data_IF_256660863048
#
_entry.id   IF_256660863048
#
_cell.length_a   1.000
_cell.length_b   1.000
_cell.length_c   1.000
_cell.angle_alpha   90.00
_cell.angle_beta   90.00
_cell.angle_gamma   90.00
#
_symmetry.space_group_name_H-M   'P 1'
#
loop_
_entity.id
_entity.type
_entity.pdbx_description
1 polymer ?
#
# COMPACT_ATOMS: atom_id res chain seq x y z
N UNK A 1 3.07 8.39 1.08
CA UNK A 1 4.01 9.54 0.67
C UNK A 1 3.21 10.35 -0.23
N UNK A 2 3.48 11.60 0.07
CA UNK A 2 3.41 12.87 -0.30
C UNK A 2 4.04 13.74 -1.22
N UNK A 3 3.83 14.83 -2.18
CA UNK A 3 4.67 15.25 -3.45
C UNK A 3 5.44 16.57 -2.35
N UNK A 4 6.72 16.29 -2.06
CA UNK A 4 7.43 17.65 -1.36
C UNK A 4 7.16 16.99 -0.15
N UNK A 5 7.67 15.45 0.26
CA UNK A 5 7.99 15.10 1.79
C UNK A 5 9.39 15.02 1.40
N UNK A 6 9.55 15.30 3.16
CA UNK A 6 11.26 15.49 3.21
C UNK A 6 11.64 14.50 4.50
N UNK A 7 10.81 14.04 5.16
CA UNK A 7 11.08 12.65 5.94
C UNK A 7 10.41 11.65 6.05
N UNK A 8 10.90 10.32 6.35
CA UNK A 8 9.97 9.21 6.92
C UNK A 8 10.24 8.78 7.69
N UNK A 9 9.15 8.72 8.78
CA UNK A 9 8.99 7.78 10.03
C UNK A 9 9.69 6.18 9.75
N UNK A 10 10.30 6.00 10.53
CA UNK A 10 11.17 4.84 10.39
C UNK A 10 10.81 4.12 12.00
N UNK A 11 9.55 3.01 11.99
CA UNK A 11 9.24 2.50 13.16
C UNK A 11 9.51 0.65 13.13
N UNK A 12 10.84 0.73 13.57
CA UNK A 12 10.98 -0.77 13.97
C UNK A 12 10.38 -1.87 14.75
N UNK A 13 10.03 -3.02 14.73
CA UNK A 13 8.99 -3.56 15.63
C UNK A 13 9.92 -5.13 15.26
N UNK A 14 9.49 -5.76 16.62
CA UNK A 14 10.14 -6.98 16.47
C UNK A 14 8.79 -8.20 16.91
N UNK A 15 8.51 -9.25 16.14
CA UNK A 15 7.39 -10.18 16.28
C UNK A 15 6.90 -10.78 15.19
N UNK A 16 6.30 -11.59 15.04
CA UNK A 16 5.21 -12.53 14.24
C UNK A 16 3.67 -12.21 14.07
N UNK A 17 3.27 -11.10 14.12
CA UNK A 17 2.15 -10.62 13.79
C UNK A 17 2.03 -9.90 12.79
N UNK A 18 0.89 -9.55 11.91
CA UNK A 18 1.05 -8.87 10.64
C UNK A 18 0.47 -7.52 10.94
N UNK A 19 0.09 -7.29 12.15
CA UNK A 19 -0.52 -6.11 12.36
C UNK A 19 0.86 -5.33 13.23
N UNK A 20 1.20 -3.81 12.70
CA UNK A 20 2.43 -3.28 13.28
C UNK A 20 2.38 -3.11 15.11
N UNK A 21 0.77 -2.90 15.32
CA UNK A 21 -0.15 -2.77 16.78
C UNK A 21 0.32 -3.72 17.80
N UNK A 22 0.62 -4.93 17.24
CA UNK A 22 0.71 -6.54 17.71
C UNK A 22 1.78 -7.12 17.95
N UNK A 23 3.21 -6.02 17.90
CA UNK A 23 4.05 -6.49 17.53
C UNK A 23 5.04 -5.36 18.64
N UNK A 24 6.12 -5.96 19.18
CA UNK A 24 6.79 -5.04 20.17
C UNK A 24 8.01 -3.93 19.46
N UNK A 25 7.30 -2.95 19.42
CA UNK A 25 8.15 -1.56 19.14
C UNK A 25 9.65 -1.78 20.01
N UNK A 26 10.47 -1.71 19.01
CA UNK A 26 11.96 -1.33 19.24
C UNK A 26 12.43 0.00 19.12
N UNK A 27 11.90 0.56 18.79
CA UNK A 27 11.85 2.12 18.37
C UNK A 27 11.69 2.73 17.12
N UNK A 28 11.16 4.13 16.98
CA UNK A 28 11.52 5.18 16.11
C UNK A 28 11.82 6.45 15.88
N UNK A 29 12.47 6.30 14.61
CA UNK A 29 13.35 7.69 14.10
C UNK A 29 12.58 8.09 12.99
N UNK A 30 12.80 9.47 12.54
CA UNK A 30 13.12 9.92 11.36
C UNK A 30 13.73 10.02 10.46
N UNK A 31 14.05 9.85 9.24
CA UNK A 31 14.83 9.91 7.93
C UNK A 31 14.87 10.96 7.24
N UNK A 32 15.20 12.00 7.34
CA UNK A 32 15.26 13.25 6.65
C UNK A 32 15.82 13.10 4.97
N UNK A 33 14.94 13.89 3.86
CA UNK A 33 15.73 13.52 2.37
C UNK A 33 15.34 14.85 1.97
N UNK A 34 15.98 14.66 0.61
CA UNK A 34 15.39 15.81 -0.23
C UNK A 34 13.90 15.66 -0.72
N UNK A 35 13.37 16.87 -1.00
CA UNK A 35 11.90 16.74 -1.56
C UNK A 35 12.08 16.40 -2.62
N UNK A 36 10.99 15.72 -2.87
CA UNK A 36 10.69 14.92 -4.30
C UNK A 36 9.36 14.38 -4.53
N UNK A 37 9.26 14.43 -5.84
CA UNK A 37 7.80 14.16 -6.24
C UNK A 37 7.16 12.77 -5.62
N UNK A 38 6.01 12.63 -5.08
CA UNK A 38 5.62 11.33 -4.91
C UNK A 38 6.37 9.68 -5.42
N UNK A 39 6.46 8.69 -4.90
CA UNK A 39 7.34 7.63 -5.56
C UNK A 39 8.14 8.08 -5.77
N UNK A 40 9.28 9.08 -6.00
CA UNK A 40 10.27 9.45 -6.08
C UNK A 40 11.76 8.96 -5.31
N UNK A 41 11.75 9.36 -4.12
CA UNK A 41 12.65 9.21 -2.50
C UNK A 41 12.60 7.35 -2.76
N UNK A 42 13.16 6.89 -2.62
CA UNK A 42 13.78 6.00 -2.05
C UNK A 42 14.53 5.62 -1.19
N UNK A 43 14.32 4.99 0.04
CA UNK A 43 15.00 4.73 1.37
C UNK A 43 14.92 3.31 1.37
N UNK A 44 16.62 2.63 1.39
CA UNK A 44 16.96 1.66 1.63
C UNK A 44 17.31 1.27 3.10
N UNK A 45 17.04 0.00 3.95
CA UNK A 45 17.06 -0.24 5.43
C UNK A 45 18.03 -1.27 5.60
N UNK A 46 18.91 -1.47 5.98
CA UNK A 46 19.30 -2.36 6.59
C UNK A 46 19.66 -2.45 8.30
N UNK A 47 19.16 -4.28 8.49
CA UNK A 47 19.47 -4.48 9.95
C UNK A 47 20.50 -5.46 10.18
N UNK A 48 21.29 -5.14 10.85
CA UNK A 48 22.40 -6.12 11.67
C UNK A 48 22.59 -5.96 12.98
N UNK A 49 22.53 -7.39 13.64
CA UNK A 49 23.08 -7.27 14.72
C UNK A 49 24.06 -7.59 14.95
N UNK A 50 24.85 -6.91 16.35
CA UNK A 50 26.52 -7.22 16.46
C UNK A 50 26.57 -8.38 17.62
N UNK A 51 27.64 -9.12 18.12
CA UNK A 51 28.06 -9.71 18.86
C UNK A 51 27.65 -9.36 19.92
N UNK A 52 27.09 -8.46 20.81
CA UNK A 52 26.44 -8.03 22.03
C UNK A 52 24.68 -8.30 21.59
N UNK A 53 24.39 -8.78 20.92
CA UNK A 53 22.97 -8.58 20.03
C UNK A 53 22.60 -7.24 20.48
N UNK A 54 23.39 -5.95 19.90
CA UNK A 54 22.76 -4.82 19.90
C UNK A 54 21.93 -4.33 17.92
N UNK A 55 21.13 -4.33 18.15
CA UNK A 55 20.18 -3.93 16.55
C UNK A 55 20.82 -2.48 16.42
N UNK A 56 21.58 -2.60 15.32
CA UNK A 56 22.31 -1.07 14.16
C UNK A 56 20.84 -1.28 12.89
N UNK A 57 20.71 -0.23 12.93
CA UNK A 57 19.63 -0.29 12.02
C UNK A 57 20.20 1.11 11.34
N UNK A 58 20.69 0.66 9.81
CA UNK A 58 21.15 1.66 8.26
C UNK A 58 20.36 2.02 7.62
N UNK A 59 19.79 3.13 7.63
CA UNK A 59 19.19 3.92 6.45
C UNK A 59 19.38 4.89 5.88
N UNK A 60 19.51 4.55 4.37
CA UNK A 60 20.01 5.29 3.21
C UNK A 60 19.50 5.77 2.18
N UNK A 61 18.54 7.02 2.07
CA UNK A 61 18.33 7.50 0.90
C UNK A 61 19.15 7.08 -0.42
N UNK A 62 18.94 6.74 -0.64
CA UNK A 62 19.22 6.02 -2.49
C UNK A 62 19.58 6.54 -3.66
N UNK A 63 19.15 8.51 -3.47
CA UNK A 63 19.13 9.10 -4.23
C UNK A 63 20.24 9.98 -3.88
N UNK A 64 20.67 10.41 -2.78
CA UNK A 64 21.74 11.60 -1.77
C UNK A 64 22.70 10.52 -1.92
N UNK A 65 22.91 8.90 -1.49
CA UNK A 65 23.45 8.33 -0.72
C UNK A 65 23.43 8.97 0.96
N UNK A 66 22.92 9.99 1.26
CA UNK A 66 22.53 10.29 3.03
C UNK A 66 22.24 8.79 3.60
N UNK A 67 23.38 8.98 4.60
CA UNK A 67 22.95 7.53 5.65
C UNK A 67 22.33 8.02 6.93
N UNK A 68 22.26 7.22 7.96
CA UNK A 68 21.85 7.51 9.29
C UNK A 68 21.71 6.24 9.57
N UNK A 69 22.37 5.66 11.09
CA UNK A 69 22.89 4.29 11.98
C UNK A 69 22.06 4.90 12.85
N UNK A 70 20.98 4.30 13.79
CA UNK A 70 20.28 4.44 14.59
C UNK A 70 20.79 2.96 15.46
N UNK A 71 21.06 3.15 16.72
CA UNK A 71 21.21 1.38 17.59
C UNK A 71 20.02 1.36 18.05
N UNK A 72 19.88 0.59 18.74
CA UNK A 72 18.66 -0.22 19.35
C UNK A 72 19.23 -1.16 20.39
N UNK A 73 18.60 -1.09 21.64
CA UNK A 73 18.62 -1.95 22.52
C UNK A 73 18.42 -3.43 22.11
N UNK A 74 18.99 -4.22 21.99
CA UNK A 74 18.65 -5.81 22.03
C UNK A 74 17.32 -6.14 21.96
N UNK A 75 16.95 -6.49 21.22
CA UNK A 75 15.98 -8.11 20.88
C UNK A 75 15.91 -8.74 21.54
N UNK A 76 17.09 -9.14 21.46
CA UNK A 76 17.36 -10.35 22.30
C UNK A 76 17.71 -10.92 24.31
N UNK A 77 17.54 -9.69 24.17
CA UNK A 77 16.78 -10.24 25.91
C UNK A 77 15.72 -10.37 25.90
N UNK A 78 15.00 -11.11 24.91
CA UNK A 78 13.60 -11.72 25.19
C UNK A 78 13.56 -12.88 25.72
N UNK A 79 13.36 -13.32 26.90
CA UNK A 79 13.18 -14.14 27.72
C UNK A 79 12.58 -15.80 27.05
N UNK A 80 13.33 -17.02 26.61
CA UNK A 80 12.74 -18.14 25.83
C UNK A 80 11.32 -18.11 26.00
N UNK A 81 10.88 -18.00 27.18
CA UNK A 81 9.49 -17.77 27.74
C UNK A 81 8.86 -16.74 26.78
N UNK A 82 9.14 -15.53 26.75
CA UNK A 82 8.27 -14.84 25.71
C UNK A 82 8.32 -15.15 24.51
N UNK A 83 9.83 -15.62 23.85
CA UNK A 83 9.60 -16.15 22.21
C UNK A 83 8.73 -16.86 22.20
N UNK A 84 8.22 -17.65 22.98
CA UNK A 84 7.64 -18.93 22.76
C UNK A 84 5.86 -18.64 22.90
N UNK A 85 5.49 -17.49 23.66
CA UNK A 85 4.32 -16.98 23.33
C UNK A 85 4.27 -16.42 22.64
N UNK A 86 5.19 -15.39 22.02
CA UNK A 86 5.08 -14.90 20.50
C UNK A 86 4.78 -15.70 19.26
N UNK A 87 5.09 -17.08 19.82
CA UNK A 87 5.38 -18.20 18.38
C UNK A 87 3.52 -18.71 18.53
N UNK A 88 3.61 -18.88 19.82
CA UNK A 88 1.82 -19.70 20.30
C UNK A 88 0.50 -18.56 19.82
N UNK A 89 0.78 -17.30 19.99
CA UNK A 89 0.04 -16.03 19.49
C UNK A 89 0.10 -15.88 18.24
N UNK A 90 1.41 -16.10 17.40
CA UNK A 90 1.42 -15.97 16.30
C UNK A 90 0.39 -17.19 15.31
N UNK A 91 0.72 -18.03 16.06
CA UNK A 91 -0.53 -19.57 15.15
C UNK A 91 -1.79 -19.35 15.78
N UNK A 92 -2.10 -18.92 17.05
CA UNK A 92 -3.80 -18.45 17.37
C UNK A 92 -4.11 -17.51 16.68
N UNK A 93 -3.55 -16.72 16.20
CA UNK A 93 -4.26 -15.42 15.45
C UNK A 93 -3.79 -15.62 14.18
N UNK A 94 -3.24 -16.43 13.49
CA UNK A 94 -2.82 -16.87 12.00
C UNK A 94 -3.95 -16.47 10.79
N UNK A 95 -4.93 -16.97 11.55
CA UNK A 95 -6.35 -16.65 10.34
C UNK A 95 -6.63 -15.05 10.39
N UNK A 96 -7.12 -15.01 11.69
CA UNK A 96 -7.22 -13.29 11.62
C UNK A 96 -5.73 -12.40 10.76
N UNK A 97 -5.14 -12.53 11.13
CA UNK A 97 -3.75 -11.95 10.70
C UNK A 97 -3.83 -12.16 9.08
N UNK A 98 -4.35 -13.15 8.86
CA UNK A 98 -4.28 -13.60 7.45
C UNK A 98 -5.20 -12.32 6.33
N UNK A 99 -6.72 -12.71 7.10
CA UNK A 99 -7.66 -12.02 6.78
C UNK A 99 -7.73 -10.15 6.77
N UNK A 100 -6.81 -9.80 7.86
CA UNK A 100 -6.54 -8.46 8.07
C UNK A 100 -5.21 -8.15 7.04
N UNK A 101 -4.63 -9.08 6.60
CA UNK A 101 -3.51 -8.64 5.40
C UNK A 101 -4.68 -8.43 3.93
N UNK A 102 -5.33 -9.81 3.73
CA UNK A 102 -6.27 -9.33 2.60
C UNK A 102 -7.15 -8.46 2.49
N UNK A 103 -7.58 -7.78 3.76
CA UNK A 103 -8.54 -6.97 3.85
C UNK A 103 -7.72 -5.68 3.07
N UNK A 104 -6.48 -5.14 3.82
CA UNK A 104 -5.73 -4.44 3.15
C UNK A 104 -4.99 -4.09 2.09
N UNK A 105 -5.30 -5.35 1.61
CA UNK A 105 -4.34 -5.66 0.48
C UNK A 105 -5.60 -5.38 -0.61
N UNK A 106 -6.68 -5.73 -0.46
CA UNK A 106 -7.91 -5.71 -1.42
C UNK A 106 -8.59 -4.24 -1.12
N UNK A 107 -8.55 -3.59 0.25
CA UNK A 107 -8.53 -1.99 0.08
C UNK A 107 -7.87 -1.09 -0.83
N UNK A 108 -6.37 -1.49 -0.96
CA UNK A 108 -5.80 -0.31 -1.60
C UNK A 108 -6.21 -0.84 -3.20
N UNK A 109 -6.24 -2.19 -3.70
CA UNK A 109 -6.39 -2.25 -5.37
C UNK A 109 -7.80 -1.79 -5.36
N UNK A 110 -8.75 -1.83 -4.52
CA UNK A 110 -10.20 -0.88 -4.69
C UNK A 110 -9.66 0.71 -4.93
N UNK A 111 -8.92 1.22 -3.95
CA UNK A 111 -8.89 2.46 -4.04
C UNK A 111 -8.18 3.24 -5.03
N UNK A 112 -7.44 1.99 -5.83
CA UNK A 112 -6.16 2.73 -6.97
C UNK A 112 -7.32 2.54 -8.31
N UNK A 113 -8.58 1.53 -8.21
CA UNK A 113 -9.22 1.02 -9.13
C UNK A 113 -10.22 2.75 -9.30
N UNK A 114 -10.84 2.66 -8.72
CA UNK A 114 -11.91 3.65 -7.76
C UNK A 114 -10.92 5.71 -7.84
N UNK A 115 -9.20 5.63 -7.99
CA UNK A 115 -8.76 6.37 -8.52
C UNK A 115 -8.62 6.73 -10.18
N UNK A 116 -8.13 5.41 -10.83
CA UNK A 116 -8.46 5.48 -12.25
C UNK A 116 -9.25 5.69 -12.78
N UNK A 117 -10.47 5.09 -12.06
CA UNK A 117 -11.94 5.16 -12.59
C UNK A 117 -12.81 6.79 -12.97
N UNK A 118 -12.41 7.22 -11.74
CA UNK A 118 -11.99 8.84 -11.09
C UNK A 118 -11.53 9.49 -12.44
N UNK A 119 -10.42 8.89 -12.96
CA UNK A 119 -9.42 10.21 -13.78
C UNK A 119 -9.92 10.03 -15.28
N UNK A 120 -10.43 8.88 -15.64
CA UNK A 120 -11.11 8.52 -16.97
C UNK A 120 -12.38 8.82 -17.01
N UNK A 121 -12.87 8.94 -15.89
CA UNK A 121 -14.42 10.08 -15.80
C UNK A 121 -13.90 11.43 -16.83
N UNK A 122 -13.05 11.95 -15.49
CA UNK A 122 -13.26 13.39 -15.75
C UNK A 122 -12.73 14.07 -17.28
N UNK A 123 -12.02 12.86 -17.59
CA UNK A 123 -11.20 13.09 -19.23
C UNK A 123 -12.50 12.46 -20.24
N UNK A 124 -12.86 11.30 -20.25
CA UNK A 124 -14.06 10.81 -20.90
C UNK A 124 -15.43 10.88 -21.32
N UNK A 125 -16.23 11.29 -19.62
CA UNK A 125 -17.37 11.21 -19.56
C UNK A 125 -18.77 11.28 -20.48
N UNK A 126 -18.13 12.51 -21.68
CA UNK A 126 -18.89 13.06 -22.07
C UNK A 126 -19.10 12.15 -23.59
N UNK A 127 -18.38 11.16 -23.91
CA UNK A 127 -18.29 10.43 -24.75
C UNK A 127 -18.76 8.86 -24.15
N UNK A 128 -18.74 8.56 -23.00
CA UNK A 128 -19.65 7.12 -22.30
C UNK A 128 -20.95 7.21 -22.04
N UNK A 129 -22.09 6.69 -22.51
CA UNK A 129 -23.12 6.32 -22.35
C UNK A 129 -23.31 5.91 -21.10
N UNK A 130 -22.65 4.81 -20.77
CA UNK A 130 -22.79 4.24 -18.97
C UNK A 130 -21.73 5.06 -18.48
N UNK A 131 -21.55 6.52 -17.95
CA UNK A 131 -20.77 7.18 -17.14
C UNK A 131 -21.54 7.20 -15.77
N UNK A 132 -22.98 7.28 -15.93
CA UNK A 132 -23.65 6.96 -14.37
C UNK A 132 -23.24 5.93 -13.79
N UNK A 133 -23.18 4.67 -14.69
CA UNK A 133 -23.18 3.57 -14.01
C UNK A 133 -21.71 3.19 -13.42
N UNK A 134 -20.57 3.63 -14.15
CA UNK A 134 -19.25 4.09 -13.61
C UNK A 134 -19.14 4.91 -12.31
N UNK A 135 -19.89 6.11 -11.77
CA UNK A 135 -20.03 6.63 -10.81
C UNK A 135 -20.76 5.89 -9.78
N UNK A 136 -21.71 4.72 -10.13
CA UNK A 136 -22.46 4.34 -9.10
C UNK A 136 -22.24 2.73 -8.75
N UNK A 137 -20.66 2.23 -9.18
CA UNK A 137 -19.63 1.14 -8.63
C UNK A 137 -18.97 2.02 -8.00
N UNK A 138 -18.54 3.03 -8.35
CA UNK A 138 -17.23 3.62 -7.61
C UNK A 138 -17.79 3.48 -5.62
N UNK A 139 -18.92 4.20 -6.42
CA UNK A 139 -19.68 4.60 -4.48
C UNK A 139 -20.22 3.40 -4.23
N UNK A 140 -20.39 2.11 -4.88
CA UNK A 140 -20.41 0.80 -3.75
C UNK A 140 -19.07 0.51 -3.49
N UNK A 141 -18.03 0.54 -4.08
CA UNK A 141 -16.53 0.42 -3.83
C UNK A 141 -16.31 1.25 -2.43
N UNK A 142 -16.54 2.33 -2.85
CA UNK A 142 -15.93 3.01 -1.72
C UNK A 142 -17.01 2.76 0.06
N UNK A 143 -18.49 2.86 -0.53
CA UNK A 143 -18.87 2.09 0.58
C UNK A 143 -18.26 0.79 1.24
N UNK A 144 -18.52 -0.19 0.10
CA UNK A 144 -17.88 -1.14 0.81
C UNK A 144 -16.38 -1.22 1.49
N UNK A 145 -15.51 0.08 1.09
CA UNK A 145 -13.86 0.16 2.30
C UNK A 145 -14.80 0.85 3.53
N UNK A 146 -15.67 1.44 3.42
CA UNK A 146 -16.09 2.06 4.91
C UNK A 146 -16.62 0.79 6.30
N UNK A 147 -16.42 -0.06 5.70
CA UNK A 147 -17.13 -1.34 6.80
C UNK A 147 -15.52 -1.83 7.61
N UNK A 148 -15.43 -2.19 8.64
CA UNK A 148 -14.84 -2.90 9.44
C UNK A 148 -14.29 -4.14 8.71
N UNK A 149 -13.38 -4.17 8.47
CA UNK A 149 -12.31 -5.31 7.70
C UNK A 149 -12.28 -6.54 8.71
N UNK A 150 -12.58 -6.65 9.87
CA UNK A 150 -12.77 -7.19 11.02
C UNK A 150 -14.49 -8.14 11.06
N UNK A 151 -15.32 -7.32 10.16
CA UNK A 151 -16.96 -7.76 9.91
C UNK A 151 -16.55 -8.87 9.42
N UNK A 152 -17.23 -10.00 9.31
CA UNK A 152 -17.34 -11.24 8.67
C UNK A 152 -18.13 -10.88 7.24
N UNK A 153 -17.47 -11.61 6.28
CA UNK A 153 -18.02 -11.23 4.92
C UNK A 153 -17.65 -9.69 4.41
N UNK A 154 -16.94 -8.97 4.75
CA UNK A 154 -16.69 -7.20 4.50
C UNK A 154 -15.89 -7.51 3.37
N UNK A 155 -14.52 -8.51 3.43
CA UNK A 155 -13.85 -8.84 2.18
C UNK A 155 -14.47 -9.30 0.78
N UNK A 156 -15.85 -10.55 0.94
CA UNK A 156 -16.11 -10.43 0.16
C UNK A 156 -17.02 -9.53 -0.76
N UNK A 157 -17.40 -8.58 0.13
CA UNK A 157 -18.72 -7.15 -0.21
C UNK A 157 -17.60 -6.55 -0.83
N UNK A 158 -16.08 -6.39 -0.47
CA UNK A 158 -15.33 -5.44 -1.24
C UNK A 158 -14.89 -6.03 -2.62
N UNK A 159 -14.65 -7.19 -2.44
CA UNK A 159 -14.26 -7.74 -3.77
C UNK A 159 -15.43 -7.94 -4.94
N UNK A 160 -16.66 -7.66 -4.68
CA UNK A 160 -17.82 -8.02 -5.17
C UNK A 160 -17.85 -6.58 -5.85
N UNK A 161 -17.71 -5.42 -5.16
CA UNK A 161 -17.89 -4.40 -5.85
C UNK A 161 -16.94 -4.04 -6.26
N UNK A 162 -15.40 -4.26 -6.27
CA UNK A 162 -14.67 -3.94 -7.46
C UNK A 162 -14.38 -4.68 -8.78
N UNK A 163 -15.69 -5.68 -8.45
CA UNK A 163 -15.40 -7.06 -9.94
C UNK A 163 -16.73 -5.83 -10.43
N UNK A 164 -17.84 -5.15 -10.09
CA UNK A 164 -18.70 -4.44 -10.43
C UNK A 164 -18.13 -3.27 -11.02
N UNK A 165 -17.31 -2.54 -10.25
CA UNK A 165 -16.71 -0.93 -10.67
C UNK A 165 -15.73 -1.83 -12.28
N UNK A 166 -15.07 -2.81 -12.08
CA UNK A 166 -14.40 -3.34 -13.43
C UNK A 166 -14.92 -3.27 -14.71
N UNK A 167 -16.15 -4.41 -14.68
CA UNK A 167 -17.24 -4.61 -15.43
C UNK A 167 -17.79 -3.21 -15.83
N UNK A 168 -18.10 -2.46 -15.15
CA UNK A 168 -18.91 -0.69 -15.71
C UNK A 168 -17.93 -0.19 -16.28
N UNK A 169 -16.42 0.10 -15.91
CA UNK A 169 -15.36 0.72 -16.73
C UNK A 169 -15.13 -0.04 -17.82
N UNK A 170 -15.48 -1.19 -18.33
CA UNK A 170 -14.60 -1.79 -19.50
C UNK A 170 -14.74 -0.92 -20.93
N UNK A 171 -15.86 -0.01 -21.27
CA UNK A 171 -15.60 0.76 -22.26
C UNK A 171 -15.03 1.90 -22.01
N UNK A 172 -14.57 2.40 -20.37
CA UNK A 172 -13.70 3.65 -20.65
C UNK A 172 -12.60 2.87 -20.37
N UNK A 173 -12.56 1.84 -20.19
CA UNK A 173 -10.86 0.97 -20.71
C UNK A 173 -10.38 1.34 -22.25
N UNK A 174 -11.35 0.76 -22.73
CA UNK A 174 -11.56 0.72 -24.34
C UNK A 174 -11.03 1.93 -24.88
N UNK A 175 -11.91 2.93 -24.76
CA UNK A 175 -11.96 4.14 -25.42
C UNK A 175 -10.82 5.00 -24.66
N UNK A 176 -10.31 4.71 -23.70
CA UNK A 176 -8.66 4.97 -23.38
C UNK A 176 -7.40 4.51 -24.10
N UNK A 177 -7.95 3.44 -24.38
CA UNK A 177 -6.84 2.30 -24.93
C UNK A 177 -7.27 2.63 -26.71
N UNK A 178 -7.85 3.19 -27.09
CA UNK A 178 -8.14 3.48 -28.37
C UNK A 178 -7.29 4.73 -28.20
N UNK A 179 -7.66 6.24 -27.60
CA UNK A 179 -6.88 7.31 -27.87
C UNK A 179 -5.64 6.97 -27.29
N UNK A 180 -4.92 6.55 -26.31
CA UNK A 180 -3.81 6.09 -26.42
C UNK A 180 -2.42 5.47 -27.34
N UNK A 181 -3.45 5.29 -28.27
CA UNK A 181 -2.89 4.05 -29.53
C UNK A 181 -2.79 5.36 -31.21
N UNK A 182 -4.25 6.26 -31.10
CA UNK A 182 -4.13 6.85 -32.00
C UNK A 182 -2.84 8.07 -31.33
N UNK A 183 -2.60 8.33 -30.25
CA UNK A 183 -1.38 9.37 -29.24
C UNK A 183 -0.31 8.66 -30.35
N UNK A 184 -0.10 7.61 -30.11
CA UNK A 184 0.94 6.87 -30.33
C UNK A 184 0.95 7.07 -32.24
N UNK A 185 0.58 6.80 -32.81
CA UNK A 185 0.20 6.49 -34.00
C UNK A 185 0.56 7.94 -34.65
N UNK A 186 -0.36 9.17 -34.20
CA UNK A 186 0.06 10.25 -34.74
C UNK A 186 1.80 10.73 -34.57
N UNK A 187 1.97 10.41 -33.21
CA UNK A 187 3.32 10.24 -32.77
C UNK A 187 4.21 10.30 -33.60
N UNK A 188 3.92 8.88 -34.35
CA UNK A 188 4.55 8.12 -35.42
C UNK A 188 5.00 8.64 -36.93
N UNK A 189 3.51 9.65 -37.10
CA UNK A 189 3.48 10.31 -38.03
C UNK A 189 2.52 9.21 -39.61
N UNK A 190 2.19 7.75 -38.30
CA UNK A 190 1.20 7.07 -39.64
C UNK A 190 -0.14 7.45 -39.73
N UNK A 191 -0.37 8.53 -39.06
CA UNK A 191 -1.94 9.01 -38.96
C UNK A 191 -2.02 10.53 -38.94
N UNK A 192 -2.56 11.07 -39.51
CA UNK A 192 -2.81 12.68 -39.59
C UNK A 192 -3.55 12.83 -38.10
#
# INVERSE_FOLDING_TARGET
>A
AADGQTSVEVHVLQGEREKAEDNWSLGRFDLDFQPAKRGAARVGVQFEIDANGILNVLVRDTSTGHEQVVQMKSAVDVDDAKVQNMVEESVEFAFEDMDARRWVESSMKAAEAVKAARAGLVEFANELENAKAIVVAIREVERAMETDGAETGSLKKLKGAVVGLDEASLPLADLMMDRAMEAMLRKRGTID
#
